data_IF_041470551495
#
_entry.id   IF_041470551495
#
_cell.length_a   1.000
_cell.length_b   1.000
_cell.length_c   1.000
_cell.angle_alpha   90.00
_cell.angle_beta   90.00
_cell.angle_gamma   90.00
#
_symmetry.space_group_name_H-M   'P 1'
#
loop_
_entity.id
_entity.type
_entity.pdbx_description
1 polymer ?
#
# COMPACT_ATOMS: atom_id res chain seq x y z
N UNK A 1 7.70 3.05 -18.17
CA UNK A 1 7.38 3.31 -17.71
C UNK A 1 5.70 3.43 -18.50
N UNK A 2 4.64 3.51 -17.88
CA UNK A 2 3.35 3.61 -18.60
C UNK A 2 2.32 4.39 -17.91
N UNK A 3 2.07 5.59 -18.94
CA UNK A 3 1.56 7.10 -18.97
C UNK A 3 0.11 6.87 -18.30
N UNK A 4 -0.11 7.11 -16.98
CA UNK A 4 -1.56 7.10 -16.59
C UNK A 4 -1.49 8.73 -15.97
N UNK A 5 -3.30 8.53 -15.83
CA UNK A 5 -4.00 9.77 -15.36
C UNK A 5 -5.15 9.49 -14.74
N UNK A 6 -4.98 10.06 -13.50
CA UNK A 6 -6.16 9.64 -12.47
C UNK A 6 -6.53 10.69 -11.19
N UNK A 7 -7.44 10.61 -10.59
CA UNK A 7 -7.47 11.04 -9.54
C UNK A 7 -7.01 10.59 -8.34
N UNK A 8 -6.52 11.36 -7.51
CA UNK A 8 -5.82 11.04 -5.86
C UNK A 8 -6.26 10.62 -5.25
N UNK A 9 -6.53 9.29 -4.67
CA UNK A 9 -7.68 8.44 -3.52
C UNK A 9 -6.94 9.26 -1.87
N UNK A 10 -5.42 9.07 -2.42
CA UNK A 10 -4.72 9.47 -1.09
C UNK A 10 -3.34 8.58 -0.90
N UNK A 11 -3.01 8.90 0.09
CA UNK A 11 -1.56 8.17 0.03
C UNK A 11 -1.50 8.05 2.06
N UNK A 12 -0.31 6.96 1.55
CA UNK A 12 0.04 6.01 2.92
C UNK A 12 0.90 6.63 3.67
N UNK A 13 1.27 6.24 4.94
CA UNK A 13 2.17 6.74 5.84
C UNK A 13 3.64 6.60 5.55
N UNK A 14 4.03 5.85 4.71
CA UNK A 14 5.92 5.46 4.19
C UNK A 14 5.30 7.24 2.82
N UNK A 15 3.99 7.14 2.24
CA UNK A 15 4.76 8.41 1.15
C UNK A 15 3.59 7.95 -0.46
N UNK A 16 3.70 6.60 -0.26
CA UNK A 16 2.88 5.91 -1.81
C UNK A 16 1.72 6.80 -2.29
N UNK A 17 1.63 7.18 -3.13
CA UNK A 17 0.14 7.58 -3.51
C UNK A 17 -0.59 6.91 -4.32
N UNK A 18 -1.96 6.81 -4.33
CA UNK A 18 -2.83 6.01 -4.84
C UNK A 18 -4.18 6.92 -5.83
N UNK A 19 -4.04 6.38 -6.84
CA UNK A 19 -4.57 6.72 -7.95
C UNK A 19 -5.64 6.15 -8.88
N UNK A 20 -6.94 6.47 -9.06
CA UNK A 20 -7.87 5.76 -9.59
C UNK A 20 -8.83 6.65 -10.81
N UNK A 21 -8.77 5.79 -11.97
CA UNK A 21 -9.48 6.30 -13.31
C UNK A 21 -10.47 5.28 -13.59
N UNK A 22 -11.47 5.23 -13.67
CA UNK A 22 -12.60 4.32 -14.29
C UNK A 22 -12.70 4.09 -15.67
N UNK A 23 -12.28 4.85 -16.25
CA UNK A 23 -11.84 4.68 -17.96
C UNK A 23 -11.15 4.01 -18.26
N UNK A 24 -10.44 3.38 -17.76
CA UNK A 24 -9.35 2.21 -18.03
C UNK A 24 -9.42 1.12 -18.12
N UNK A 25 -8.99 -0.16 -18.89
CA UNK A 25 -9.77 -1.32 -18.69
C UNK A 25 -9.77 -2.24 -17.47
N UNK A 26 -10.54 -2.78 -17.46
CA UNK A 26 -10.78 -3.70 -16.00
C UNK A 26 -9.10 -3.61 -15.63
N UNK A 27 -9.31 -3.69 -13.93
CA UNK A 27 -7.78 -4.29 -13.29
C UNK A 27 -6.65 -3.12 -13.81
N UNK A 28 -6.98 -2.16 -14.23
CA UNK A 28 -5.90 -1.21 -14.44
C UNK A 28 -6.70 0.12 -14.23
N UNK A 29 -7.29 0.25 -13.36
CA UNK A 29 -8.74 1.01 -13.09
C UNK A 29 -7.47 1.87 -11.67
N UNK A 30 -6.75 0.94 -11.18
CA UNK A 30 -6.30 1.70 -9.63
C UNK A 30 -5.07 1.41 -10.08
N UNK A 31 -4.10 1.85 -9.70
CA UNK A 31 -2.28 1.66 -9.08
C UNK A 31 -2.06 3.06 -8.42
N UNK A 32 -0.34 2.57 -7.83
CA UNK A 32 -0.13 3.03 -6.64
C UNK A 32 1.88 3.95 -7.60
N UNK A 33 1.75 5.06 -6.73
CA UNK A 33 3.17 5.94 -7.32
C UNK A 33 3.74 5.58 -5.85
N UNK A 34 4.92 4.85 -6.21
CA UNK A 34 6.05 4.74 -4.41
C UNK A 34 6.46 5.86 -4.49
N UNK A 35 6.86 6.22 -3.42
CA UNK A 35 8.00 7.19 -2.82
C UNK A 35 9.44 6.47 -2.76
N UNK A 36 9.55 5.63 -3.04
CA UNK A 36 10.72 4.87 -3.19
C UNK A 36 11.07 4.37 -4.68
N UNK A 37 12.40 4.59 -5.24
CA UNK A 37 12.75 3.92 -6.25
C UNK A 37 13.31 2.61 -6.82
N UNK A 38 13.02 1.52 -5.68
CA UNK A 38 13.23 -0.07 -5.55
C UNK A 38 11.80 -0.22 -5.94
N UNK A 39 10.64 -0.11 -5.93
CA UNK A 39 9.10 -0.65 -6.35
C UNK A 39 8.90 -1.39 -5.90
N UNK A 40 9.42 -1.77 -4.50
CA UNK A 40 8.73 -3.09 -3.60
C UNK A 40 7.33 -2.82 -3.46
N UNK A 41 6.32 -4.00 -4.09
CA UNK A 41 4.84 -4.12 -3.46
C UNK A 41 4.73 -4.12 -1.93
N UNK A 42 5.65 -4.67 -1.19
CA UNK A 42 5.64 -4.94 0.35
C UNK A 42 5.62 -3.55 0.95
N UNK A 43 5.59 -2.30 0.47
CA UNK A 43 6.30 -0.99 0.62
C UNK A 43 4.50 -0.79 0.97
N UNK A 44 3.42 -1.30 0.56
CA UNK A 44 1.80 -1.07 0.53
C UNK A 44 1.02 -1.19 1.62
N UNK A 45 0.90 -0.39 2.24
CA UNK A 45 0.30 -0.63 3.56
C UNK A 45 -1.13 -1.75 3.60
N UNK A 46 -1.08 -2.00 4.34
CA UNK A 46 -2.31 -3.44 4.52
C UNK A 46 -3.44 -3.05 4.12
N UNK A 47 -4.27 -2.01 4.59
CA UNK A 47 -5.58 -1.13 3.89
C UNK A 47 -5.53 -0.35 2.75
N UNK A 48 -4.43 -0.08 2.52
CA UNK A 48 -4.34 0.03 0.41
C UNK A 48 -4.02 -0.89 -0.13
N UNK A 49 -3.12 -2.39 0.35
CA UNK A 49 -2.96 -3.20 -0.28
C UNK A 49 -4.43 -4.19 -0.30
N UNK A 50 -5.40 -3.89 0.21
CA UNK A 50 -7.00 -4.38 0.19
C UNK A 50 -7.88 -3.51 -1.33
N UNK A 51 -7.21 -2.02 -0.89
CA UNK A 51 -7.86 -1.74 -1.98
C UNK A 51 -7.45 -1.33 -3.50
N UNK A 52 -6.09 -1.59 -3.63
CA UNK A 52 -5.00 -1.28 -4.48
C UNK A 52 -6.01 -2.96 -5.39
N UNK A 53 -6.26 -3.88 -4.83
CA UNK A 53 -6.41 -5.41 -5.20
C UNK A 53 -7.77 -5.57 -5.60
N UNK A 54 -8.44 -4.75 -5.38
CA UNK A 54 -10.05 -4.67 -5.49
C UNK A 54 -10.70 -5.60 -4.82
N UNK A 55 -10.08 -6.15 -3.09
CA UNK A 55 -11.24 -6.54 -2.23
C UNK A 55 -11.91 -5.70 -1.88
N UNK A 56 -11.70 -4.44 -1.69
CA UNK A 56 -12.99 -3.68 -0.98
C UNK A 56 -13.08 -2.31 -1.44
N UNK A 57 -13.75 -1.85 -2.31
CA UNK A 57 -14.29 -1.04 -2.67
C UNK A 57 -13.92 0.44 -1.61
N UNK A 58 -13.80 0.57 -0.70
CA UNK A 58 -13.47 2.05 -0.14
C UNK A 58 -12.31 1.95 0.17
N UNK A 59 -11.36 2.92 0.20
CA UNK A 59 -10.03 3.09 0.62
C UNK A 59 -10.09 3.14 2.31
N UNK A 60 -8.77 3.07 2.47
CA UNK A 60 -8.88 3.48 3.89
C UNK A 60 -8.84 5.05 4.72
N UNK A 61 -8.96 6.03 3.64
CA UNK A 61 -9.28 7.52 3.96
C UNK A 61 -10.44 7.35 4.01
N UNK A 62 -11.68 6.39 3.55
CA UNK A 62 -12.88 6.61 3.80
C UNK A 62 -13.75 5.11 4.68
N UNK A 63 -13.14 4.39 5.26
CA UNK A 63 -13.24 3.73 5.89
C UNK A 63 -12.32 3.43 6.93
N UNK A 64 -12.87 3.67 8.25
CA UNK A 64 -12.50 3.13 9.11
C UNK A 64 -12.13 2.16 9.58
N UNK A 65 -12.36 1.25 9.36
CA UNK A 65 -12.06 -0.02 9.74
C UNK A 65 -11.05 -0.79 8.90
N UNK A 66 -10.69 -0.10 7.95
CA UNK A 66 -9.29 -0.80 6.91
C UNK A 66 -8.18 0.46 7.86
N UNK A 67 -8.33 0.95 8.04
CA UNK A 67 -7.66 2.65 8.33
C UNK A 67 -6.70 1.48 9.72
N UNK A 68 -5.36 2.19 8.55
CA UNK A 68 -4.01 1.58 9.81
C UNK A 68 -3.38 2.73 10.78
N UNK A 69 -2.66 2.47 11.68
CA UNK A 69 -1.85 3.27 12.66
C UNK A 69 -3.09 3.58 14.13
N UNK A 70 -4.23 2.73 13.73
CA UNK A 70 -5.35 3.02 14.68
C UNK A 70 -5.11 1.90 15.94
N UNK A 71 -4.58 1.20 16.05
CA UNK A 71 -4.74 0.33 17.00
C UNK A 71 -3.25 0.30 17.74
N UNK A 72 -3.55 0.10 18.99
CA UNK A 72 -2.19 0.40 20.00
C UNK A 72 -0.89 -0.57 19.62
N UNK A 73 -1.35 -2.01 19.10
CA UNK A 73 -0.11 -3.19 18.50
C UNK A 73 0.15 -2.86 17.21
N UNK A 74 -0.32 -1.89 16.49
CA UNK A 74 0.37 -1.74 15.10
C UNK A 74 1.71 -1.01 15.56
N UNK A 75 2.56 -1.59 14.17
CA UNK A 75 3.21 -0.26 14.00
C UNK A 75 3.80 0.79 13.92
N UNK A 76 4.15 1.70 14.02
CA UNK A 76 3.93 3.33 13.91
C UNK A 76 4.45 3.75 12.63
N UNK A 77 5.22 2.63 11.92
CA UNK A 77 5.48 3.17 10.29
C UNK A 77 5.19 1.48 10.06
N UNK A 78 4.72 1.51 8.46
CA UNK A 78 5.11 0.08 7.50
C UNK A 78 5.93 -0.21 7.51
N UNK A 79 6.12 -1.59 8.08
CA UNK A 79 7.07 -2.16 8.24
C UNK A 79 7.51 -2.81 6.05
N UNK A 80 8.58 -3.02 5.98
CA UNK A 80 8.62 -3.43 4.67
C UNK A 80 9.51 -4.45 4.86
N UNK A 81 9.76 -5.32 3.63
CA UNK A 81 10.02 -6.76 3.44
C UNK A 81 11.52 -6.51 3.50
N UNK A 82 12.33 -7.08 4.30
CA UNK A 82 13.77 -7.37 4.82
C UNK A 82 14.50 -8.77 4.14
N UNK A 83 13.80 -9.49 3.68
CA UNK A 83 14.30 -10.62 2.74
C UNK A 83 15.55 -9.99 2.04
N UNK A 84 16.87 -10.77 2.17
CA UNK A 84 17.77 -10.27 1.51
C UNK A 84 18.75 -9.25 2.01
N UNK A 85 18.14 -8.67 2.83
CA UNK A 85 18.91 -7.64 3.58
C UNK A 85 19.21 -8.15 5.44
N UNK A 86 20.46 -6.97 5.89
CA UNK A 86 20.59 -7.54 7.19
C UNK A 86 19.55 -7.63 7.98
N UNK A 87 18.35 -7.28 7.99
CA UNK A 87 17.26 -7.32 8.68
C UNK A 87 16.51 -8.24 8.39
N UNK A 88 16.79 -9.23 7.52
CA UNK A 88 15.84 -10.49 7.25
C UNK A 88 15.38 -11.23 8.59
N UNK A 89 14.34 -11.74 9.46
CA UNK A 89 14.02 -12.49 9.90
C UNK A 89 15.13 -13.97 9.76
N UNK A 90 15.61 -14.40 10.89
CA UNK A 90 16.37 -15.60 11.37
C UNK A 90 15.78 -16.43 12.02
N UNK A 91 14.97 -17.40 12.35
CA UNK A 91 14.70 -18.85 13.14
C UNK A 91 15.57 -18.62 14.27
N UNK A 92 14.89 -18.71 15.47
CA UNK A 92 15.21 -19.22 16.69
C UNK A 92 14.46 -20.78 16.87
N UNK A 93 14.84 -21.22 18.64
CA UNK A 93 13.85 -21.97 19.32
C UNK A 93 13.97 -20.75 20.71
N UNK A 94 12.64 -20.65 20.19
CA UNK A 94 11.61 -19.61 21.32
C UNK A 94 11.72 -20.17 22.90
#
# INVERSE_FOLDING_TARGET
>A
GDTKYGTLIGQDRFGNKYYENTEELPLRTRWVDYVKHDYDAAHIEPGWHAWISYSVDKPPTQDSLIATGTRHFEPALPKPNFTGTRGAYKPYNT
#
